data_IF_256214791717
#
_entry.id   IF_256214791717
#
_cell.length_a   1.000
_cell.length_b   1.000
_cell.length_c   1.000
_cell.angle_alpha   90.00
_cell.angle_beta   90.00
_cell.angle_gamma   90.00
#
_symmetry.space_group_name_H-M   'P 1'
#
loop_
_entity.id
_entity.type
_entity.pdbx_description
1 polymer ?
#
# COMPACT_ATOMS: atom_id res chain seq x y z
N UNK A 1 23.99 49.80 26.86
CA UNK A 1 24.09 49.55 25.30
C UNK A 1 24.10 48.08 24.98
N UNK A 2 22.64 47.45 24.44
CA UNK A 2 22.77 45.89 24.24
C UNK A 2 24.72 45.63 23.57
N UNK A 3 24.93 44.97 24.02
CA UNK A 3 25.75 44.21 23.10
C UNK A 3 25.56 43.13 22.08
N UNK A 4 26.14 43.64 20.55
CA UNK A 4 26.01 43.41 19.70
C UNK A 4 26.37 41.65 19.63
N UNK A 5 25.74 40.40 19.53
CA UNK A 5 26.47 38.97 19.29
C UNK A 5 26.28 38.97 17.67
N UNK A 6 27.39 39.15 17.31
CA UNK A 6 27.50 38.68 15.80
C UNK A 6 27.56 37.68 15.97
N UNK A 7 26.87 36.08 15.85
CA UNK A 7 27.50 35.02 15.86
C UNK A 7 27.53 34.95 13.95
N UNK A 8 28.76 34.61 13.74
CA UNK A 8 29.15 34.44 12.51
C UNK A 8 29.08 32.62 12.28
N UNK A 9 27.66 32.44 11.66
CA UNK A 9 27.47 30.91 11.18
C UNK A 9 28.81 30.74 10.51
N UNK A 10 29.48 29.54 10.52
CA UNK A 10 30.39 29.25 9.82
C UNK A 10 29.78 28.51 8.76
N UNK A 11 30.24 29.25 7.61
CA UNK A 11 28.98 28.89 6.13
C UNK A 11 30.34 27.70 5.50
N UNK A 12 31.16 26.92 5.50
CA UNK A 12 32.61 26.43 5.13
C UNK A 12 31.37 25.46 4.29
N UNK A 13 32.19 25.02 2.99
CA UNK A 13 31.99 24.37 2.22
C UNK A 13 33.71 23.69 1.77
N UNK A 14 33.73 21.87 1.30
CA UNK A 14 35.08 21.54 1.08
C UNK A 14 34.94 20.54 0.61
N UNK A 15 35.82 20.52 -0.64
CA UNK A 15 36.39 18.69 -1.11
C UNK A 15 37.02 18.08 -0.20
N UNK A 16 36.73 16.55 0.24
CA UNK A 16 37.31 15.60 1.37
C UNK A 16 38.37 15.40 0.31
N UNK A 17 39.56 14.63 0.82
CA UNK A 17 40.71 13.85 0.14
C UNK A 17 40.04 12.91 -0.62
N UNK A 18 38.76 12.29 -0.65
CA UNK A 18 38.28 10.98 -0.82
C UNK A 18 37.27 11.76 -2.42
N UNK A 19 37.47 13.51 -2.89
CA UNK A 19 36.80 13.52 -3.75
C UNK A 19 35.23 14.07 -3.59
N UNK A 20 34.86 14.25 -1.81
CA UNK A 20 33.43 14.40 -1.59
C UNK A 20 33.12 15.94 -1.22
N UNK A 21 31.92 16.06 -1.86
CA UNK A 21 31.76 17.45 -1.51
C UNK A 21 30.85 17.86 0.38
N UNK A 22 31.79 18.35 1.13
CA UNK A 22 31.10 18.58 2.38
C UNK A 22 30.46 19.77 2.49
N UNK A 23 29.24 19.73 3.14
CA UNK A 23 28.68 21.01 3.23
C UNK A 23 28.26 21.19 4.86
N UNK A 24 28.76 22.14 5.77
CA UNK A 24 28.32 22.40 7.29
C UNK A 24 26.68 22.65 7.62
N UNK A 25 26.05 22.30 6.65
CA UNK A 25 24.17 22.69 6.39
C UNK A 25 23.63 22.54 5.12
N UNK A 26 22.48 22.86 5.42
CA UNK A 26 21.55 23.38 4.55
C UNK A 26 22.43 23.93 2.86
N UNK A 27 21.92 22.51 1.72
CA UNK A 27 22.30 23.46 0.28
C UNK A 27 21.11 24.02 -0.31
N UNK A 28 20.56 25.11 -0.50
CA UNK A 28 19.98 25.72 -0.76
C UNK A 28 20.25 26.28 -2.94
N UNK A 29 19.24 25.49 -3.63
CA UNK A 29 19.75 25.27 -5.17
C UNK A 29 18.29 25.96 -5.95
N UNK A 30 18.33 27.43 -6.03
CA UNK A 30 17.61 27.97 -6.92
C UNK A 30 16.81 27.50 -7.95
N UNK A 31 17.48 25.93 -8.39
CA UNK A 31 17.31 25.56 -9.44
C UNK A 31 17.38 24.02 -9.48
N UNK A 32 17.32 23.59 -10.40
CA UNK A 32 17.29 21.75 -10.25
C UNK A 32 18.27 20.90 -10.02
N UNK A 33 18.44 20.45 -9.04
CA UNK A 33 19.51 18.93 -8.68
C UNK A 33 18.73 18.01 -9.56
N UNK A 34 19.90 17.61 -10.13
CA UNK A 34 20.36 16.00 -11.07
C UNK A 34 21.50 15.32 -10.46
N UNK A 35 21.03 14.55 -10.24
CA UNK A 35 22.22 13.33 -9.38
C UNK A 35 21.81 11.61 -10.40
N UNK A 36 22.12 11.34 -11.00
CA UNK A 36 22.23 10.01 -11.67
C UNK A 36 22.11 8.51 -10.65
N UNK A 37 22.17 9.41 -9.08
CA UNK A 37 22.03 8.14 -8.14
C UNK A 37 22.42 9.27 -6.60
N UNK A 38 21.27 8.40 -5.87
CA UNK A 38 20.91 9.05 -4.46
C UNK A 38 21.44 8.15 -3.42
N UNK A 39 21.82 8.40 -2.56
CA UNK A 39 22.27 7.40 -1.60
C UNK A 39 22.32 8.17 -0.08
N UNK A 40 21.52 7.43 0.37
CA UNK A 40 20.89 8.15 1.65
C UNK A 40 21.55 6.82 3.03
N UNK A 41 22.38 6.60 3.37
CA UNK A 41 22.80 5.71 4.45
C UNK A 41 22.68 5.98 5.99
N UNK A 42 22.15 7.08 5.89
CA UNK A 42 21.82 7.89 7.32
C UNK A 42 20.46 7.46 7.79
N UNK A 43 19.53 7.04 6.91
CA UNK A 43 18.34 6.79 7.37
C UNK A 43 18.06 5.38 7.46
N UNK A 44 18.76 4.32 7.16
CA UNK A 44 18.23 3.09 7.15
C UNK A 44 19.46 2.00 6.87
N UNK A 45 20.46 1.39 8.18
CA UNK A 45 21.31 0.66 7.42
C UNK A 45 21.21 -0.85 7.03
N UNK A 46 19.97 -0.94 6.23
CA UNK A 46 18.74 -1.92 5.20
C UNK A 46 19.19 -1.89 4.11
N UNK A 47 19.67 -2.84 3.38
CA UNK A 47 19.47 -3.20 2.11
C UNK A 47 18.16 -4.51 2.59
N UNK A 48 17.20 -3.67 1.70
CA UNK A 48 15.95 -4.68 1.46
C UNK A 48 15.67 -5.30 -0.51
N UNK A 49 15.53 -6.45 -0.27
CA UNK A 49 15.22 -6.89 -2.02
C UNK A 49 13.97 -6.57 -2.30
N UNK A 50 13.32 -6.03 -3.23
CA UNK A 50 12.23 -6.23 -4.05
C UNK A 50 10.88 -6.03 -4.00
N UNK A 51 11.02 -4.90 -2.80
CA UNK A 51 9.58 -4.14 -2.94
C UNK A 51 10.10 -2.25 -2.85
N UNK A 52 9.35 -1.38 -3.48
CA UNK A 52 9.07 -0.08 -3.53
C UNK A 52 9.18 0.51 -1.48
N UNK A 53 10.47 0.75 -1.31
CA UNK A 53 10.96 0.59 0.35
C UNK A 53 11.34 2.12 0.59
N UNK A 54 10.76 2.81 -0.41
CA UNK A 54 11.28 4.79 -0.35
C UNK A 54 9.85 5.00 -0.47
N UNK A 55 9.34 6.16 0.04
CA UNK A 55 8.69 7.11 -0.08
C UNK A 55 8.67 8.01 0.50
N UNK A 56 8.28 9.33 -0.31
CA UNK A 56 8.57 11.03 -0.76
C UNK A 56 7.13 11.37 0.39
N UNK A 57 7.32 12.08 1.20
CA UNK A 57 6.19 13.27 1.96
C UNK A 57 6.40 14.25 0.92
N UNK A 58 4.98 14.88 1.30
CA UNK A 58 4.32 16.19 1.02
C UNK A 58 5.69 16.95 0.95
N UNK A 59 6.86 17.10 2.15
CA UNK A 59 7.71 18.16 2.36
C UNK A 59 9.10 17.75 1.87
N UNK A 60 8.99 16.81 0.90
CA UNK A 60 10.26 15.93 -0.01
C UNK A 60 10.64 15.03 1.27
N UNK A 61 10.79 14.74 2.15
CA UNK A 61 11.37 13.79 3.10
C UNK A 61 11.34 12.64 2.46
N UNK A 62 12.52 11.50 2.57
CA UNK A 62 12.21 9.99 1.89
C UNK A 62 12.27 9.44 3.19
N UNK A 63 11.13 8.91 3.28
CA UNK A 63 10.86 7.44 4.06
C UNK A 63 11.28 6.57 3.99
N UNK A 64 11.20 5.05 5.07
CA UNK A 64 11.13 3.84 4.37
C UNK A 64 9.61 3.60 4.47
N UNK A 65 9.16 2.73 3.46
CA UNK A 65 7.96 1.88 3.80
C UNK A 65 7.62 1.14 4.49
N UNK A 66 7.33 0.98 5.60
CA UNK A 66 6.97 0.19 6.63
C UNK A 66 6.16 -0.75 6.18
N UNK A 67 6.46 -2.32 6.18
CA UNK A 67 5.38 -3.11 5.45
C UNK A 67 5.72 -3.99 6.83
N UNK A 68 6.31 -3.68 7.95
CA UNK A 68 6.51 -5.01 9.05
C UNK A 68 5.66 -5.86 9.96
N UNK A 69 5.54 -6.80 9.67
CA UNK A 69 4.11 -7.83 9.93
C UNK A 69 4.41 -8.71 11.09
N UNK A 70 5.45 -8.38 11.72
CA UNK A 70 6.02 -9.03 12.73
C UNK A 70 5.47 -8.73 14.72
N UNK A 71 4.96 -10.15 14.97
CA UNK A 71 3.79 -9.26 16.24
C UNK A 71 5.22 -8.35 17.05
N UNK A 72 6.18 -8.34 17.41
CA UNK A 72 7.23 -7.67 17.75
C UNK A 72 6.91 -6.22 17.31
N UNK A 73 6.42 -5.88 16.45
CA UNK A 73 5.43 -4.30 15.36
C UNK A 73 4.15 -4.23 15.60
N UNK A 74 3.40 -5.52 16.40
CA UNK A 74 1.81 -5.19 16.82
C UNK A 74 1.32 -5.60 18.03
N UNK A 75 0.35 -4.48 18.28
CA UNK A 75 -0.22 -4.99 19.64
C UNK A 75 -1.76 -5.77 19.51
N UNK A 76 -1.93 -5.77 20.76
CA UNK A 76 -3.74 -6.50 21.07
C UNK A 76 -4.14 -7.86 19.57
N UNK A 77 -3.41 -8.37 19.53
CA UNK A 77 -3.51 -9.77 18.37
C UNK A 77 -4.46 -10.58 19.14
N UNK A 78 -5.32 -10.45 18.29
CA UNK A 78 -6.99 -11.47 18.54
C UNK A 78 -7.23 -11.81 17.23
N UNK A 79 -8.09 -13.05 17.37
CA UNK A 79 -8.56 -13.48 15.76
C UNK A 79 -9.59 -12.31 15.04
N UNK A 80 -10.19 -12.59 13.84
CA UNK A 80 -10.97 -12.20 13.18
C UNK A 80 -12.80 -11.53 13.97
N UNK A 81 -12.79 -10.86 14.43
CA UNK A 81 -14.16 -10.65 14.79
C UNK A 81 -14.71 -9.19 14.35
N UNK A 82 -14.02 -8.49 14.20
CA UNK A 82 -14.52 -6.96 13.88
C UNK A 82 -15.27 -7.13 12.18
N UNK A 83 -16.60 -6.35 12.65
CA UNK A 83 -17.27 -6.15 11.16
C UNK A 83 -16.57 -5.19 10.27
N UNK A 84 -16.22 -4.23 10.33
CA UNK A 84 -15.48 -3.66 9.89
C UNK A 84 -14.39 -4.10 8.67
N UNK A 85 -13.90 -5.18 9.44
CA UNK A 85 -12.99 -6.14 8.96
C UNK A 85 -13.54 -7.58 7.97
N UNK A 86 -15.01 -7.33 8.50
CA UNK A 86 -15.75 -8.45 7.92
C UNK A 86 -15.53 -8.91 6.21
N UNK A 87 -14.64 -10.41 5.86
CA UNK A 87 -14.43 -10.66 4.87
C UNK A 87 -15.73 -10.77 3.57
N UNK A 88 -16.79 -10.83 4.41
CA UNK A 88 -17.78 -11.31 3.42
C UNK A 88 -18.19 -10.12 2.40
N UNK A 89 -18.16 -8.57 3.15
CA UNK A 89 -18.50 -7.89 2.09
C UNK A 89 -17.79 -7.67 1.09
N UNK A 90 -16.55 -8.39 0.66
CA UNK A 90 -16.19 -8.37 -0.57
C UNK A 90 -16.69 -9.43 -1.42
N UNK A 91 -18.15 -9.73 -1.12
CA UNK A 91 -18.60 -10.51 -2.11
C UNK A 91 -19.79 -9.38 -2.35
N UNK A 92 -19.50 -8.30 -2.36
CA UNK A 92 -20.88 -7.15 -2.64
C UNK A 92 -19.78 -5.88 -3.17
N UNK A 93 -18.66 -6.26 -3.82
CA UNK A 93 -17.85 -5.62 -4.11
C UNK A 93 -17.61 -6.10 -5.61
N UNK A 94 -17.85 -5.05 -6.83
CA UNK A 94 -17.86 -5.07 -8.44
C UNK A 94 -16.94 -5.56 -8.88
N UNK A 95 -16.64 -6.30 -9.82
CA UNK A 95 -15.52 -6.34 -10.36
C UNK A 95 -15.97 -5.74 -12.19
N UNK A 96 -15.28 -5.07 -12.66
CA UNK A 96 -15.39 -4.11 -13.85
C UNK A 96 -14.17 -4.59 -14.72
N UNK A 97 -14.49 -4.72 -16.13
CA UNK A 97 -14.29 -3.96 -17.32
C UNK A 97 -13.94 -2.82 -17.57
N UNK A 98 -12.35 -2.32 -18.12
CA UNK A 98 -12.29 -0.89 -18.11
C UNK A 98 -11.36 -0.91 -19.15
N UNK A 99 -11.26 0.28 -19.67
CA UNK A 99 -10.11 0.60 -20.09
C UNK A 99 -9.38 2.18 -19.54
N UNK A 100 -8.21 2.22 -19.45
CA UNK A 100 -7.47 3.42 -19.24
C UNK A 100 -7.95 4.64 -20.13
N UNK A 101 -8.26 5.73 -19.63
CA UNK A 101 -8.21 7.31 -20.76
C UNK A 101 -7.12 7.16 -21.42
N UNK A 102 -7.08 7.95 -22.69
CA UNK A 102 -5.87 8.11 -23.21
C UNK A 102 -4.87 9.43 -22.49
N UNK A 103 -5.94 10.55 -21.95
CA UNK A 103 -5.02 11.84 -21.16
C UNK A 103 -4.63 10.61 -19.65
N UNK A 104 -4.90 9.64 -19.17
CA UNK A 104 -4.33 8.89 -18.16
C UNK A 104 -2.90 7.85 -18.69
N UNK A 105 -3.32 7.68 -19.64
CA UNK A 105 -2.42 6.09 -20.08
C UNK A 105 -2.09 6.83 -21.77
N UNK A 106 -1.03 7.94 -22.02
CA UNK A 106 -1.15 8.11 -23.29
C UNK A 106 0.20 7.23 -23.97
N UNK A 107 1.47 6.83 -23.14
CA UNK A 107 2.13 5.81 -23.66
C UNK A 107 1.68 4.85 -24.61
N UNK A 108 1.48 4.99 -25.73
CA UNK A 108 1.07 3.78 -26.79
C UNK A 108 1.89 2.52 -27.16
N UNK A 109 3.00 2.48 -26.51
CA UNK A 109 3.87 0.76 -26.41
C UNK A 109 3.80 0.14 -25.67
N UNK A 110 2.94 0.94 -24.37
CA UNK A 110 2.31 0.21 -22.60
C UNK A 110 1.04 -1.03 -23.24
N UNK A 111 1.52 -2.01 -22.94
CA UNK A 111 0.50 -3.39 -23.37
C UNK A 111 -0.45 -2.67 -22.71
N UNK A 112 -0.85 -2.09 -21.89
CA UNK A 112 -2.30 -1.46 -21.43
C UNK A 112 -2.94 -0.48 -22.24
N UNK A 113 -1.89 -0.18 -23.43
CA UNK A 113 -2.37 0.86 -23.69
C UNK A 113 -3.98 0.81 -24.70
N UNK A 114 -5.12 1.34 -24.50
CA UNK A 114 -6.79 1.03 -25.12
C UNK A 114 -6.93 -0.26 -25.30
N UNK A 115 -6.04 -1.22 -24.03
CA UNK A 115 -6.84 -2.94 -23.60
C UNK A 115 -7.87 -2.98 -22.62
N UNK A 116 -8.44 -3.87 -22.75
CA UNK A 116 -9.31 -3.97 -21.64
C UNK A 116 -8.32 -4.19 -20.69
N UNK A 117 -8.91 -4.01 -19.61
CA UNK A 117 -8.70 -4.27 -17.96
C UNK A 117 -9.28 -4.96 -17.08
N UNK A 118 -9.28 -5.85 -16.00
CA UNK A 118 -9.65 -6.01 -15.36
C UNK A 118 -9.17 -5.31 -13.91
N UNK A 119 -10.45 -5.02 -13.01
CA UNK A 119 -9.83 -4.12 -11.83
C UNK A 119 -11.59 -3.89 -10.96
N UNK A 120 -11.11 -2.98 -9.82
CA UNK A 120 -11.44 -2.02 -8.95
C UNK A 120 -12.09 -0.80 -9.59
N UNK A 121 -13.29 -0.19 -9.13
CA UNK A 121 -13.63 1.07 -8.99
C UNK A 121 -13.70 2.03 -7.65
N UNK A 122 -12.88 2.65 -7.51
CA UNK A 122 -12.37 2.79 -5.93
C UNK A 122 -13.67 2.86 -4.91
N UNK A 123 -14.44 4.14 -5.53
CA UNK A 123 -15.67 4.18 -5.28
C UNK A 123 -16.05 3.21 -4.37
N UNK A 124 -16.79 2.38 -5.69
CA UNK A 124 -17.17 1.00 -5.23
C UNK A 124 -16.52 0.44 -3.95
N UNK A 125 -15.33 -0.20 -4.04
CA UNK A 125 -14.61 -0.48 -3.42
C UNK A 125 -14.53 0.01 -2.00
N UNK A 126 -14.46 1.54 -1.89
CA UNK A 126 -14.63 2.10 -0.76
C UNK A 126 -15.74 1.89 -0.24
N UNK A 127 -16.91 1.88 -0.79
CA UNK A 127 -18.44 1.97 0.24
C UNK A 127 -18.34 0.45 0.48
N UNK A 128 -18.08 -0.43 -0.02
CA UNK A 128 -18.21 -2.08 0.69
C UNK A 128 -17.07 -2.30 1.50
N UNK A 129 -16.20 -1.79 1.12
CA UNK A 129 -14.58 -1.87 2.23
C UNK A 129 -13.71 -1.24 2.17
N UNK A 130 -14.45 0.10 2.89
CA UNK A 130 -12.95 1.26 3.11
C UNK A 130 -11.77 0.79 3.76
N UNK A 131 -11.34 0.41 4.41
CA UNK A 131 -9.69 0.14 4.71
C UNK A 131 -9.15 -1.00 3.86
N UNK A 132 -9.48 -1.11 2.64
CA UNK A 132 -8.91 -1.61 1.27
C UNK A 132 -8.76 -0.56 0.17
N UNK A 133 -8.64 1.36 1.00
CA UNK A 133 -8.73 2.14 0.01
C UNK A 133 -7.98 2.80 0.59
N UNK A 134 -6.68 3.32 -0.11
CA UNK A 134 -6.22 4.62 0.36
C UNK A 134 -6.75 6.03 -0.16
N UNK A 135 -7.20 6.57 0.71
CA UNK A 135 -7.46 7.88 0.13
C UNK A 135 -7.05 9.31 1.17
N UNK A 136 -7.36 10.61 0.75
CA UNK A 136 -7.16 11.41 1.39
C UNK A 136 -8.11 12.45 1.09
N UNK A 137 -8.29 13.40 1.62
CA UNK A 137 -9.15 15.05 1.65
C UNK A 137 -8.27 16.39 0.52
N UNK A 138 -8.84 16.66 -0.38
CA UNK A 138 -8.37 17.53 -1.13
C UNK A 138 -8.62 19.00 -0.19
N UNK A 139 -8.31 20.16 -0.96
CA UNK A 139 -8.84 21.59 -0.15
C UNK A 139 -9.93 22.10 0.44
N UNK A 140 -10.79 21.61 -0.83
CA UNK A 140 -12.19 21.65 -0.32
C UNK A 140 -13.17 20.60 0.49
N UNK A 141 -12.53 19.05 1.06
CA UNK A 141 -12.77 18.77 1.88
C UNK A 141 -13.66 17.47 1.10
N UNK A 142 -12.92 17.25 -0.06
CA UNK A 142 -13.94 16.09 -0.73
C UNK A 142 -12.60 14.67 -0.78
N UNK A 143 -12.84 13.73 -0.81
CA UNK A 143 -12.51 12.58 -0.86
C UNK A 143 -11.68 12.37 -2.05
N UNK A 144 -10.28 12.35 -2.14
CA UNK A 144 -9.65 11.52 -3.66
C UNK A 144 -9.16 10.20 -3.32
N UNK A 145 -9.28 9.28 -3.87
CA UNK A 145 -9.03 7.94 -3.72
C UNK A 145 -8.04 7.99 -4.80
N UNK A 146 -6.68 7.43 -3.96
CA UNK A 146 -5.57 6.95 -4.57
C UNK A 146 -4.80 5.51 -5.12
N UNK A 147 -5.33 4.87 -4.13
CA UNK A 147 -5.20 3.00 -4.63
C UNK A 147 -6.39 2.14 -4.36
N UNK A 148 -5.84 1.19 -4.07
CA UNK A 148 -6.39 0.08 -3.44
C UNK A 148 -5.43 -0.78 -2.65
N UNK A 149 -5.84 -1.36 -1.29
CA UNK A 149 -4.41 -1.21 -0.97
C UNK A 149 -4.84 -2.61 -0.48
N UNK A 150 -3.52 -3.92 -1.52
CA UNK A 150 -3.42 -5.05 -1.12
C UNK A 150 -3.58 -5.87 0.42
N UNK A 151 -2.98 -5.35 0.72
CA UNK A 151 -2.72 -5.72 2.30
C UNK A 151 -3.72 -6.10 2.95
N UNK A 152 -4.99 -5.30 3.23
CA UNK A 152 -6.22 -5.80 3.81
C UNK A 152 -6.88 -6.67 2.69
N UNK A 153 -6.80 -6.70 1.32
CA UNK A 153 -7.75 -7.41 0.78
C UNK A 153 -7.29 -8.89 0.43
N UNK A 154 -5.70 -8.79 0.39
CA UNK A 154 -5.39 -10.26 0.26
C UNK A 154 -5.73 -11.25 1.67
N UNK A 155 -5.72 -10.85 3.05
CA UNK A 155 -5.87 -11.83 4.21
C UNK A 155 -7.75 -11.72 4.24
N UNK A 156 -8.49 -10.70 3.84
CA UNK A 156 -9.79 -10.99 3.26
C UNK A 156 -10.46 -12.19 2.56
N UNK A 157 -9.71 -11.68 1.61
CA UNK A 157 -9.96 -13.23 0.43
C UNK A 157 -9.29 -14.16 1.04
N UNK A 158 -8.22 -14.32 1.41
CA UNK A 158 -7.81 -15.78 2.29
C UNK A 158 -8.89 -16.52 3.15
N UNK A 159 -9.03 -15.60 3.62
CA UNK A 159 -10.25 -16.47 5.12
C UNK A 159 -11.40 -16.44 4.21
N UNK A 160 -11.90 -15.47 3.12
CA UNK A 160 -13.16 -16.15 2.43
C UNK A 160 -13.15 -17.78 1.73
N UNK A 161 -11.42 -17.78 1.17
CA UNK A 161 -11.20 -19.35 1.06
C UNK A 161 -11.39 -20.33 1.42
N UNK A 162 -10.74 -19.78 2.98
CA UNK A 162 -10.83 -20.87 4.29
C UNK A 162 -12.36 -21.36 4.53
N UNK A 163 -13.32 -19.94 4.32
CA UNK A 163 -14.61 -20.20 4.73
C UNK A 163 -15.03 -20.75 3.94
N UNK A 164 -14.90 -21.17 2.69
CA UNK A 164 -15.54 -21.69 1.18
C UNK A 164 -14.99 -23.28 1.37
N UNK A 165 -13.87 -23.23 1.89
CA UNK A 165 -13.06 -24.59 1.86
C UNK A 165 -13.80 -25.80 3.09
N UNK A 166 -14.24 -25.04 4.50
CA UNK A 166 -14.87 -25.42 5.31
C UNK A 166 -16.53 -25.59 5.23
N UNK A 167 -17.03 -25.00 4.34
CA UNK A 167 -18.48 -24.90 4.03
C UNK A 167 -18.56 -26.30 2.80
N UNK A 168 -17.39 -26.33 2.02
CA UNK A 168 -17.27 -27.48 0.84
C UNK A 168 -16.95 -28.77 1.57
N UNK A 169 -16.57 -28.83 2.63
CA UNK A 169 -16.30 -30.11 3.41
C UNK A 169 -17.69 -30.67 4.54
N UNK A 170 -18.42 -29.57 5.03
CA UNK A 170 -19.35 -29.88 5.33
C UNK A 170 -20.48 -30.17 4.58
N UNK A 171 -20.84 -29.73 3.59
CA UNK A 171 -21.84 -30.08 2.18
C UNK A 171 -21.45 -31.38 2.02
N UNK A 172 -19.97 -31.97 1.81
CA UNK A 172 -19.77 -33.13 1.10
C UNK A 172 -20.33 -34.42 2.81
N UNK A 173 -19.93 -33.58 3.84
CA UNK A 173 -19.94 -34.53 5.18
C UNK A 173 -22.09 -34.97 5.02
N UNK A 174 -22.69 -33.87 4.45
CA UNK A 174 -24.29 -33.70 4.65
C UNK A 174 -24.49 -34.66 3.57
N UNK A 175 -24.05 -34.75 2.54
CA UNK A 175 -24.27 -35.63 1.03
C UNK A 175 -24.38 -37.08 1.38
N UNK A 176 -23.08 -37.10 1.98
CA UNK A 176 -23.08 -38.52 2.17
C UNK A 176 -24.11 -39.34 3.67
N UNK A 177 -23.71 -38.16 4.13
CA UNK A 177 -25.02 -38.63 5.55
C UNK A 177 -26.14 -39.01 5.08
N UNK A 178 -26.51 -38.15 3.79
CA UNK A 178 -28.25 -38.55 3.13
C UNK A 178 -28.35 -39.23 2.25
N UNK A 179 -27.22 -39.73 1.69
CA UNK A 179 -26.80 -40.51 0.77
C UNK A 179 -26.80 -42.51 1.31
N UNK A 180 -25.94 -42.57 3.07
CA UNK A 180 -26.56 -43.41 3.97
C UNK A 180 -27.79 -43.95 4.21
N UNK A 181 -28.76 -42.91 4.32
CA UNK A 181 -29.79 -42.56 4.82
C UNK A 181 -30.89 -43.17 3.82
N UNK A 182 -30.87 -42.81 2.72
CA UNK A 182 -31.44 -43.68 1.82
C UNK A 182 -31.08 -44.72 0.93
N UNK A 183 -30.27 -45.41 1.35
CA UNK A 183 -29.82 -46.42 1.41
C UNK A 183 -30.09 -47.48 2.08
N UNK A 184 -30.50 -47.10 3.63
CA UNK A 184 -31.03 -47.80 4.61
C UNK A 184 -32.68 -47.90 4.63
N UNK A 185 -33.46 -46.59 3.62
CA UNK A 185 -34.64 -46.56 3.85
C UNK A 185 -35.18 -47.49 2.38
N UNK A 186 -34.44 -47.45 1.83
CA UNK A 186 -34.65 -48.29 0.56
C UNK A 186 -34.21 -50.05 0.20
N UNK A 187 -33.71 -50.90 1.41
CA UNK A 187 -33.29 -51.77 1.82
C UNK A 187 -34.35 -52.52 3.34
#
# INVERSE_FOLDING_TARGET
MPGNSNGWYDCYSYVGSDGQWHFANNVYLPGTLQANGLNMPSRTGTQTTAKPNCYIDTNGTFYKTSTASSRSVKDDIKLLESEELNPSRLYDVSIYQFKYKTTYLSNKEDTRYKKDMIGFILENLHEKYPIAVDCHMDEAGKIIYDSWNEQYLIPAMLKLIQDQHNELINQSMKIQNLEIRLLFMNA
#
